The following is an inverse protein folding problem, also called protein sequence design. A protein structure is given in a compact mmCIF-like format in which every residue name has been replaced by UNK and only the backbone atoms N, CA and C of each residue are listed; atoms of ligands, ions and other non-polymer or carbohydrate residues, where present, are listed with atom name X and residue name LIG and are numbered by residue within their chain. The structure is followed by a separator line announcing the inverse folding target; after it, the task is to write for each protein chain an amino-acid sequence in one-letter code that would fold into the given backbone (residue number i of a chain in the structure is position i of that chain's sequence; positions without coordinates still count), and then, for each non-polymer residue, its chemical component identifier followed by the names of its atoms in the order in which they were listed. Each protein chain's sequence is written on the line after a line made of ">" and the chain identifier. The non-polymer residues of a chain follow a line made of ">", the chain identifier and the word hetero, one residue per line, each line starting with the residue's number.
data_IF_922017738054
#
_entry.id   IF_922017738054
#
_cell.length_a   1.000
_cell.length_b   1.000
_cell.length_c   1.000
_cell.angle_alpha   90.00
_cell.angle_beta   90.00
_cell.angle_gamma   90.00
#
_symmetry.space_group_name_H-M   'P 1'
#
loop_
_entity.id
_entity.type
_entity.pdbx_description
1 polymer ?
#
# COMPACT_ATOMS: atom_id res chain seq x y z
N UNK A 1 -39.66 20.33 -11.63
CA UNK A 1 -39.01 18.67 -11.87
C UNK A 1 -37.58 18.90 -11.87
N UNK A 2 -37.03 18.41 -10.56
CA UNK A 2 -35.33 18.58 -10.43
C UNK A 2 -34.67 17.29 -11.17
N UNK A 3 -34.24 17.12 -12.20
CA UNK A 3 -33.29 15.67 -12.47
C UNK A 3 -31.86 15.54 -11.08
N UNK A 4 -32.12 14.25 -11.05
CA UNK A 4 -30.98 13.92 -9.74
C UNK A 4 -30.16 13.81 -10.77
N UNK A 5 -29.00 14.57 -11.18
CA UNK A 5 -27.92 13.67 -11.39
C UNK A 5 -26.93 12.53 -10.66
N UNK A 6 -27.24 11.34 -11.04
CA UNK A 6 -26.80 10.18 -10.47
C UNK A 6 -24.86 10.51 -10.78
N UNK A 7 -24.63 11.07 -9.37
CA UNK A 7 -23.32 10.91 -9.58
C UNK A 7 -22.40 9.34 -9.97
N UNK A 8 -21.91 9.32 -11.15
CA UNK A 8 -21.67 7.86 -11.56
C UNK A 8 -20.44 7.52 -10.22
N UNK A 9 -19.96 6.34 -9.85
CA UNK A 9 -19.66 5.69 -8.83
C UNK A 9 -18.02 5.36 -8.79
N UNK A 10 -17.20 5.91 -10.24
CA UNK A 10 -16.00 5.48 -11.00
C UNK A 10 -15.16 6.52 -10.69
N UNK A 11 -15.43 7.52 -9.88
CA UNK A 11 -14.70 9.15 -10.01
C UNK A 11 -14.20 9.43 -8.65
N UNK A 12 -13.11 8.13 -8.61
CA UNK A 12 -11.87 7.94 -7.25
C UNK A 12 -11.11 8.32 -8.14
N UNK A 13 -10.53 9.41 -8.67
CA UNK A 13 -9.44 10.33 -8.91
C UNK A 13 -8.65 9.80 -7.63
N UNK A 14 -6.78 9.12 -7.99
CA UNK A 14 -6.06 9.55 -6.98
C UNK A 14 -5.69 10.60 -6.34
N UNK A 15 -5.68 10.95 -5.56
CA UNK A 15 -5.66 12.43 -4.49
C UNK A 15 -3.79 12.60 -4.61
N UNK A 16 -3.72 13.35 -5.72
CA UNK A 16 -2.09 13.89 -6.07
C UNK A 16 -1.82 14.07 -5.06
N UNK A 17 -0.36 13.62 -4.87
CA UNK A 17 0.61 13.66 -3.70
C UNK A 17 0.68 15.19 -2.91
N UNK A 18 0.78 15.52 -1.78
CA UNK A 18 0.28 16.81 -1.41
C UNK A 18 1.99 16.71 -0.49
N UNK A 19 2.45 18.43 -0.52
CA UNK A 19 4.04 18.76 0.23
C UNK A 19 3.93 18.08 1.84
N UNK A 20 5.08 17.57 1.61
CA UNK A 20 5.14 17.49 3.64
C UNK A 20 5.24 18.74 4.40
N UNK A 21 4.62 18.68 5.68
CA UNK A 21 4.32 19.59 6.63
C UNK A 21 5.60 19.25 7.71
N UNK A 22 5.96 20.23 8.20
CA UNK A 22 6.97 19.98 9.76
C UNK A 22 5.82 18.95 10.60
N UNK A 23 4.79 19.30 10.86
CA UNK A 23 3.35 18.52 11.46
C UNK A 23 3.60 17.28 11.09
N UNK A 24 3.36 16.74 9.65
CA UNK A 24 3.11 15.71 8.98
C UNK A 24 4.86 15.15 9.65
N UNK A 25 5.74 15.47 8.70
CA UNK A 25 7.36 14.85 9.74
C UNK A 25 7.03 14.38 11.10
N UNK A 26 6.75 15.44 12.39
CA UNK A 26 6.52 14.82 13.46
C UNK A 26 5.34 13.65 13.61
N UNK A 27 4.67 13.50 12.57
CA UNK A 27 3.84 12.09 12.79
C UNK A 27 4.28 11.23 12.45
N UNK A 28 5.26 10.98 11.42
CA UNK A 28 5.50 10.36 10.44
C UNK A 28 6.75 9.88 11.67
N UNK A 29 7.72 10.61 12.26
CA UNK A 29 8.44 10.10 13.25
C UNK A 29 7.97 9.53 14.70
N UNK A 30 7.26 9.49 14.83
CA UNK A 30 6.05 9.04 15.83
C UNK A 30 5.63 7.85 15.57
N UNK A 31 5.25 7.47 14.07
CA UNK A 31 4.50 6.71 13.83
C UNK A 31 5.65 5.41 13.22
N UNK A 32 6.58 5.72 12.71
CA UNK A 32 7.91 4.79 12.53
C UNK A 32 8.98 4.78 13.79
N UNK A 33 8.44 5.46 15.34
CA UNK A 33 9.53 5.11 16.09
C UNK A 33 10.79 5.78 16.05
N UNK A 34 11.65 6.64 14.59
CA UNK A 34 12.52 7.40 14.25
C UNK A 34 12.30 8.07 13.34
N UNK A 35 13.23 9.10 13.01
CA UNK A 35 13.49 10.37 12.19
C UNK A 35 13.07 9.58 10.79
N UNK A 36 12.21 9.98 10.10
CA UNK A 36 12.10 9.65 8.73
C UNK A 36 13.60 10.07 7.98
N UNK A 37 13.39 9.45 6.71
CA UNK A 37 14.71 9.93 6.00
C UNK A 37 14.10 9.66 4.50
N UNK A 38 14.62 10.87 3.79
CA UNK A 38 14.21 10.86 2.58
C UNK A 38 12.53 10.83 1.92
N UNK A 39 11.96 11.31 3.02
CA UNK A 39 10.26 11.85 2.34
C UNK A 39 9.99 13.07 1.42
N UNK A 40 9.77 13.01 0.19
CA UNK A 40 9.70 13.79 -0.22
C UNK A 40 8.17 14.37 -0.57
N UNK A 41 6.97 13.83 -0.31
CA UNK A 41 5.33 13.70 -0.42
C UNK A 41 4.87 12.66 0.64
N UNK A 42 3.67 13.33 0.95
CA UNK A 42 2.49 12.32 1.45
C UNK A 42 1.92 11.76 0.18
N UNK A 43 2.04 10.85 0.09
CA UNK A 43 0.90 9.76 -1.49
C UNK A 43 0.25 9.62 -0.92
N UNK A 44 -0.42 9.32 0.41
CA UNK A 44 -1.54 8.69 0.84
C UNK A 44 -1.98 9.04 2.31
N UNK A 45 -3.17 9.95 2.57
CA UNK A 45 -3.58 10.49 3.74
C UNK A 45 -4.75 9.80 4.17
N UNK A 46 -4.72 9.03 5.04
CA UNK A 46 -6.01 8.38 6.44
C UNK A 46 -6.87 9.06 5.79
N UNK A 47 -8.40 8.51 5.82
CA UNK A 47 -9.70 9.30 6.62
C UNK A 47 -9.60 10.01 7.61
N UNK A 48 -8.75 9.88 8.60
CA UNK A 48 -8.85 10.63 10.02
C UNK A 48 -7.74 11.46 9.97
N UNK A 49 -7.23 11.93 8.66
CA UNK A 49 -5.92 13.22 8.12
C UNK A 49 -4.61 13.04 8.49
N UNK A 50 -4.28 11.87 8.76
CA UNK A 50 -3.03 11.30 9.55
C UNK A 50 -2.30 11.07 8.30
N UNK A 51 -1.08 10.95 7.93
CA UNK A 51 -0.11 10.62 6.91
C UNK A 51 -0.04 8.69 6.95
N UNK A 52 -0.45 8.01 5.94
CA UNK A 52 -0.50 6.60 5.65
C UNK A 52 0.38 6.27 4.80
N UNK A 53 0.46 6.87 4.15
CA UNK A 53 1.87 6.42 3.07
C UNK A 53 3.26 7.75 2.63
N UNK A 54 4.06 7.50 2.57
CA UNK A 54 4.80 8.59 1.98
C UNK A 54 5.68 8.22 0.82
N UNK A 55 5.78 9.15 -0.34
CA UNK A 55 6.97 8.78 -1.42
C UNK A 55 7.99 9.37 -0.87
N UNK A 56 9.26 8.37 -0.91
CA UNK A 56 10.76 8.49 -0.65
C UNK A 56 11.46 8.90 -1.91
N UNK A 57 12.60 9.42 -1.95
CA UNK A 57 13.36 9.79 -2.66
C UNK A 57 13.96 8.03 -3.05
N UNK A 58 14.83 7.97 -4.20
CA UNK A 58 15.34 6.68 -4.45
C UNK A 58 16.66 6.72 -3.80
N UNK A 59 17.23 8.09 -3.57
CA UNK A 59 18.48 8.04 -2.75
C UNK A 59 18.57 9.64 -1.48
N UNK A 60 18.71 8.39 -0.76
CA UNK A 60 18.62 8.73 0.77
C UNK A 60 19.97 10.46 0.40
N UNK A 61 19.98 10.83 1.39
CA UNK A 61 20.56 12.20 1.62
C UNK A 61 22.13 11.61 1.60
N UNK A 62 22.75 11.02 2.11
CA UNK A 62 24.12 10.07 2.30
C UNK A 62 24.47 9.58 0.53
N UNK A 63 23.26 9.59 -0.30
CA UNK A 63 23.61 8.81 -1.73
C UNK A 63 23.37 7.52 -1.59
N UNK A 64 22.41 6.68 -0.37
CA UNK A 64 22.18 5.13 -0.09
C UNK A 64 21.30 5.08 -1.51
N UNK A 65 20.75 3.87 -2.52
CA UNK A 65 20.15 3.71 -2.91
C UNK A 65 18.65 3.22 -1.80
N UNK A 66 17.48 3.58 -2.07
CA UNK A 66 16.62 3.65 -1.66
C UNK A 66 15.56 3.42 -2.70
N UNK A 67 15.06 1.79 -2.65
CA UNK A 67 14.46 1.68 -4.36
C UNK A 67 13.08 1.65 -3.56
N UNK A 68 12.34 1.97 -2.62
CA UNK A 68 11.28 1.78 -2.24
C UNK A 68 10.60 3.25 -2.56
N UNK A 69 9.24 3.17 -3.23
CA UNK A 69 8.69 4.58 -3.54
C UNK A 69 7.79 5.02 -2.66
N UNK A 70 7.21 4.22 -2.70
CA UNK A 70 5.64 4.19 -1.45
C UNK A 70 6.41 3.58 0.12
N UNK A 71 6.54 4.22 0.75
CA UNK A 71 6.95 3.83 1.85
C UNK A 71 5.20 3.87 3.14
N UNK A 72 5.16 2.59 3.52
CA UNK A 72 3.92 2.47 4.71
C UNK A 72 3.71 2.91 5.76
N UNK A 73 3.50 4.09 6.89
CA UNK A 73 3.83 4.68 8.19
C UNK A 73 2.97 4.96 8.83
N UNK A 74 1.93 4.09 8.55
CA UNK A 74 0.71 4.40 9.55
C UNK A 74 0.58 2.81 10.01
N UNK A 75 0.66 3.24 11.67
CA UNK A 75 0.85 1.92 12.01
C UNK A 75 -0.23 0.71 12.52
N UNK A 76 -1.17 1.09 12.25
CA UNK A 76 -2.61 -0.16 11.89
C UNK A 76 -2.69 -0.34 10.59
N UNK A 77 -1.73 0.17 10.03
CA UNK A 77 -1.58 -0.81 7.92
C UNK A 77 -0.87 -1.28 8.43
N UNK A 78 0.61 -0.78 9.21
CA UNK A 78 1.72 -1.87 9.14
C UNK A 78 1.23 -2.79 9.89
N UNK A 79 0.74 -3.15 10.80
CA UNK A 79 0.43 -4.55 12.04
C UNK A 79 -0.47 -5.10 11.29
N UNK A 80 -1.37 -4.85 10.77
CA UNK A 80 -2.21 -5.41 9.70
C UNK A 80 -1.70 -6.21 7.98
N UNK A 81 -0.92 -5.63 7.63
CA UNK A 81 0.08 -6.12 6.62
C UNK A 81 0.95 -7.17 7.30
N UNK A 82 1.32 -6.68 8.17
CA UNK A 82 2.19 -8.29 9.30
C UNK A 82 1.09 -9.75 9.27
N UNK A 83 0.00 -9.14 9.98
CA UNK A 83 -1.00 -10.43 10.26
C UNK A 83 -1.55 -11.28 8.58
N UNK A 84 -1.49 -10.40 7.16
CA UNK A 84 -2.11 -11.03 6.43
C UNK A 84 -0.60 -11.54 5.70
N UNK A 85 0.19 -11.18 5.92
CA UNK A 85 2.07 -11.99 5.70
C UNK A 85 2.09 -13.01 6.34
N UNK A 86 1.62 -13.25 8.03
CA UNK A 86 2.01 -14.42 8.92
C UNK A 86 0.37 -15.21 8.45
N UNK A 87 -0.41 -14.76 7.75
CA UNK A 87 -1.55 -15.54 7.23
C UNK A 87 -1.62 -16.48 6.25
N UNK A 88 0.10 -16.07 5.16
CA UNK A 88 0.17 -16.43 4.33
C UNK A 88 -0.46 -15.95 3.03
N UNK A 89 -1.36 -14.88 2.94
CA UNK A 89 -2.24 -14.10 1.87
C UNK A 89 -0.87 -13.81 0.41
N UNK A 90 0.34 -13.46 0.80
CA UNK A 90 1.62 -13.62 -0.20
C UNK A 90 1.59 -14.87 -0.73
N UNK A 91 1.16 -16.37 -0.14
CA UNK A 91 1.68 -17.33 -0.99
C UNK A 91 0.12 -17.71 -1.76
N UNK A 92 -0.79 -17.52 -1.24
CA UNK A 92 -1.66 -17.01 -1.88
C UNK A 92 -1.85 -16.72 -3.54
N UNK A 93 -1.71 -15.11 -3.21
CA UNK A 93 -1.61 -14.06 -4.25
C UNK A 93 -0.32 -14.73 -5.31
N UNK A 94 0.86 -15.14 -5.06
CA UNK A 94 1.85 -15.66 -5.70
C UNK A 94 1.66 -17.06 -6.42
N UNK A 95 0.72 -18.07 -5.94
CA UNK A 95 0.00 -19.38 -6.99
C UNK A 95 -1.39 -18.75 -7.62
N UNK A 96 -1.59 -17.99 -7.67
CA UNK A 96 -2.66 -17.15 -8.70
C UNK A 96 -1.85 -16.44 -9.74
N UNK A 97 -0.65 -15.77 -9.91
CA UNK A 97 0.22 -15.16 -10.36
C UNK A 97 0.68 -16.63 -11.57
N UNK A 98 1.04 -18.30 -10.85
CA UNK A 98 1.51 -18.79 -12.05
C UNK A 98 0.07 -19.32 -13.24
N UNK A 99 -1.23 -18.96 -12.48
CA UNK A 99 -2.41 -19.87 -12.90
C UNK A 99 -3.08 -18.79 -14.25
N UNK A 100 -2.87 -17.62 -13.79
CA UNK A 100 -4.02 -16.65 -14.38
C UNK A 100 -3.22 -15.25 -14.64
N UNK A 101 -3.22 -15.74 -16.24
CA UNK A 101 -2.53 -14.74 -17.38
C UNK A 101 -2.77 -13.48 -16.66
N UNK A 102 -4.03 -13.25 -16.86
CA UNK A 102 -4.61 -11.47 -16.97
C UNK A 102 -3.89 -10.82 -15.71
N UNK A 103 -3.99 -11.67 -14.69
CA UNK A 103 -3.84 -11.36 -13.07
C UNK A 103 -2.26 -11.43 -13.45
N UNK A 104 -1.16 -12.01 -14.26
CA UNK A 104 0.12 -11.53 -14.00
C UNK A 104 0.08 -10.28 -15.29
N UNK A 105 -0.06 -10.12 -16.08
CA UNK A 105 -0.21 -9.01 -17.30
C UNK A 105 -0.46 -7.65 -16.79
N UNK A 106 -1.25 -7.64 -15.45
CA UNK A 106 -1.64 -6.74 -14.76
C UNK A 106 -0.90 -6.47 -13.44
N UNK A 107 -0.07 -7.28 -13.00
CA UNK A 107 1.06 -7.38 -12.37
C UNK A 107 2.68 -7.01 -12.85
N UNK A 108 2.27 -7.21 -13.91
CA UNK A 108 3.59 -6.55 -14.54
C UNK A 108 3.66 -5.52 -15.03
N UNK A 109 2.38 -4.79 -15.66
CA UNK A 109 2.20 -3.36 -15.57
C UNK A 109 2.59 -2.37 -14.27
N UNK A 110 1.98 -2.93 -13.27
CA UNK A 110 2.00 -2.11 -12.19
C UNK A 110 3.37 -2.16 -11.41
N UNK A 111 4.28 -3.23 -12.21
CA UNK A 111 5.78 -3.47 -11.86
C UNK A 111 6.82 -2.22 -12.80
N UNK A 112 6.47 -2.48 -13.83
CA UNK A 112 6.60 -1.06 -15.30
C UNK A 112 6.48 0.32 -15.01
N UNK A 113 5.04 0.89 -13.95
CA UNK A 113 4.65 1.94 -13.85
C UNK A 113 5.35 2.50 -12.65
N UNK A 114 5.60 1.50 -11.80
CA UNK A 114 6.30 1.31 -10.58
C UNK A 114 8.01 1.99 -10.71
N UNK A 115 8.46 1.45 -11.63
CA UNK A 115 9.68 1.54 -11.74
C UNK A 115 9.98 3.10 -12.42
N UNK A 116 8.90 3.28 -13.95
CA UNK A 116 8.81 4.79 -14.19
C UNK A 116 8.65 5.90 -13.52
N UNK A 117 8.11 5.03 -12.82
CA UNK A 117 7.50 6.68 -11.77
C UNK A 117 8.96 7.19 -10.32
N UNK A 118 9.15 5.50 -10.53
CA UNK A 118 10.69 5.85 -9.27
C UNK A 118 11.67 6.48 -9.96
N UNK A 119 12.21 5.82 -11.65
CA UNK A 119 13.07 6.46 -12.06
C UNK A 119 13.16 8.12 -12.81
N UNK A 120 11.67 8.31 -12.71
CA UNK A 120 11.84 9.95 -12.95
C UNK A 120 12.11 10.58 -11.80
N UNK A 121 12.30 10.36 -10.61
CA UNK A 121 13.03 10.93 -9.54
C UNK A 121 14.26 10.90 -9.70
N UNK A 122 15.04 9.41 -9.37
CA UNK A 122 15.89 8.99 -9.62
C UNK A 122 16.68 7.65 -10.11
N UNK A 123 16.75 7.85 -11.38
CA UNK A 123 17.40 6.14 -11.84
C UNK A 123 18.21 5.32 -11.17
N UNK A 124 18.14 4.20 -10.18
CA UNK A 124 19.23 3.55 -9.58
C UNK A 124 20.04 2.50 -10.35
N UNK A 125 19.31 2.70 -12.34
CA UNK A 125 20.23 1.26 -12.89
C UNK A 125 19.93 0.27 -12.58
N UNK A 126 18.56 -0.21 -12.04
CA UNK A 126 18.02 -1.68 -11.47
C UNK A 126 16.43 -1.59 -12.18
N UNK A 127 16.36 -2.79 -12.88
CA UNK A 127 14.85 -3.49 -13.03
C UNK A 127 14.25 -3.83 -11.44
N UNK A 128 15.08 -3.60 -10.24
CA UNK A 128 13.88 -4.42 -9.09
C UNK A 128 13.18 -3.23 -8.22
N UNK A 129 11.95 -3.25 -8.49
CA UNK A 129 10.67 -2.20 -8.14
C UNK A 129 10.88 -2.32 -6.73
N UNK A 130 9.57 -3.24 -5.76
CA UNK A 130 9.44 -3.84 -4.79
C UNK A 130 8.39 -4.57 -4.58
N UNK A 131 8.42 -5.02 -3.34
CA UNK A 131 7.25 -6.43 -3.12
C UNK A 131 7.76 -7.36 -3.66
N UNK A 132 8.67 -7.94 -4.41
CA UNK A 132 8.59 -8.63 -5.38
C UNK A 132 7.92 -8.51 -6.52
N UNK A 133 7.72 -7.79 -7.23
CA UNK A 133 7.09 -7.75 -8.48
C UNK A 133 8.46 -8.08 -9.68
N UNK A 134 7.64 -8.24 -10.39
CA UNK A 134 6.28 -8.80 -11.23
C UNK A 134 6.26 -10.04 -11.31
N UNK A 135 7.76 -11.08 -9.82
CA UNK A 135 7.45 -12.92 -10.55
C UNK A 135 6.31 -13.26 -9.36
N UNK A 136 6.07 -12.67 -8.35
CA UNK A 136 5.81 -12.73 -7.07
C UNK A 136 5.54 -12.04 -5.95
N UNK A 137 4.94 -12.75 -4.94
CA UNK A 137 4.19 -11.51 -4.19
C UNK A 137 5.18 -11.56 -2.87
N UNK A 138 5.92 -10.81 -2.14
CA UNK A 138 7.49 -10.73 -1.69
C UNK A 138 6.76 -9.71 -0.17
N UNK A 139 6.11 -9.08 -0.46
CA UNK A 139 5.81 -8.38 0.52
C UNK A 139 4.59 -7.51 0.60
N UNK A 140 3.95 -7.81 1.51
CA UNK A 140 2.53 -6.63 1.54
C UNK A 140 2.08 -5.23 1.98
N UNK A 141 3.50 -5.00 2.67
CA UNK A 141 3.35 -3.08 3.16
C UNK A 141 3.60 -2.64 1.92
N UNK A 142 4.61 -2.89 0.86
CA UNK A 142 5.22 -2.43 -0.90
C UNK A 142 3.46 -2.20 -1.11
N UNK A 143 2.84 -3.81 -1.49
CA UNK A 143 1.27 -3.72 -1.98
C UNK A 143 0.50 -2.94 -1.76
N UNK A 144 0.45 -2.68 -0.28
CA UNK A 144 -0.67 -1.85 0.32
C UNK A 144 -0.23 -0.03 0.08
N UNK A 145 0.61 -0.17 0.13
CA UNK A 145 1.10 1.46 0.41
C UNK A 145 1.29 2.00 -0.92
N UNK A 146 1.48 1.00 -2.35
CA UNK A 146 1.45 1.45 -3.39
C UNK A 146 -0.26 1.66 -3.94
N UNK A 147 -0.95 0.49 -3.65
CA UNK A 147 -2.08 1.14 -4.12
C UNK A 147 -3.39 1.74 -3.15
N UNK A 148 -3.09 1.95 -2.20
CA UNK A 148 -3.15 3.76 -1.41
C UNK A 148 -2.58 4.35 -2.16
N UNK A 149 -1.60 4.75 -2.40
CA UNK A 149 -1.02 5.95 -3.31
C UNK A 149 -1.57 6.18 -4.52
N UNK A 150 -2.09 5.39 -5.26
CA UNK A 150 -2.52 5.34 -6.77
C UNK A 150 -3.52 5.05 -7.30
N UNK A 151 -4.73 4.50 -6.01
CA UNK A 151 -6.13 3.98 -5.92
C UNK A 151 -5.96 2.71 -6.43
N UNK A 152 -7.46 2.39 -6.38
CA UNK A 152 -8.38 0.81 -6.12
C UNK A 152 -8.21 0.43 -7.78
N UNK A 153 -7.98 0.99 -8.52
CA UNK A 153 -8.33 0.60 -9.89
C UNK A 153 -6.86 0.75 -10.46
N UNK A 154 -5.78 0.55 -9.89
CA UNK A 154 -4.09 0.74 -10.73
C UNK A 154 -3.63 -0.60 -10.69
N UNK A 155 -3.80 -1.47 -9.81
CA UNK A 155 -3.14 -2.95 -10.07
C UNK A 155 -4.24 -4.08 -9.09
N UNK A 156 -4.71 -5.07 -9.64
CA UNK A 156 -5.68 -5.99 -8.84
C UNK A 156 -4.64 -6.63 -7.57
N UNK A 157 -4.36 -7.16 -7.20
CA UNK A 157 -3.05 -7.72 -6.34
C UNK A 157 -2.98 -6.39 -4.96
N UNK A 158 -2.57 -5.21 -5.59
CA UNK A 158 -2.83 -3.92 -4.43
C UNK A 158 -4.12 -3.91 -3.76
N UNK A 159 -4.87 -3.90 -4.71
CA UNK A 159 -6.48 -3.33 -4.32
C UNK A 159 -7.11 -4.67 -3.45
N UNK A 160 -7.23 -6.00 -3.73
CA UNK A 160 -7.26 -7.08 -2.66
C UNK A 160 -6.37 -6.75 -1.67
N UNK A 161 -5.44 -6.74 -1.45
CA UNK A 161 -4.05 -6.48 -0.03
C UNK A 161 -4.86 -5.18 0.61
N UNK A 162 -5.46 -4.56 0.21
CA UNK A 162 -6.19 -3.19 1.09
C UNK A 162 -7.91 -4.01 1.29
N UNK A 163 -8.17 -4.30 0.77
CA UNK A 163 -9.24 -4.89 1.01
C UNK A 163 -9.35 -5.75 2.09
N UNK A 164 -8.31 -6.62 2.19
CA UNK A 164 -7.93 -7.98 3.24
C UNK A 164 -7.78 -7.09 4.44
N UNK A 165 -7.27 -6.15 4.40
CA UNK A 165 -6.59 -5.18 5.86
C UNK A 165 -7.78 -4.41 6.02
N UNK A 166 -8.58 -3.66 5.30
CA UNK A 166 -9.89 -2.91 5.58
C UNK A 166 -10.60 -3.94 6.25
N UNK A 167 -10.99 -5.10 5.55
CA UNK A 167 -12.05 -5.86 6.17
C UNK A 167 -11.73 -6.72 7.75
N UNK A 168 -10.51 -7.47 7.77
CA UNK A 168 -9.96 -8.10 8.56
C UNK A 168 -9.92 -7.13 9.98
N UNK A 169 -9.25 -5.87 10.12
CA UNK A 169 -9.00 -5.52 10.78
C UNK A 169 -10.35 -4.15 10.77
N UNK A 170 -11.25 -3.43 10.47
CA UNK A 170 -12.24 -2.74 10.40
C UNK A 170 -11.79 -1.36 10.58
N UNK A 171 -10.86 -0.99 9.34
CA UNK A 171 -10.06 -0.23 9.28
C UNK A 171 -10.80 1.16 8.05
N UNK A 172 -12.01 0.40 7.39
CA UNK A 172 -12.58 1.43 7.00
C UNK A 172 -13.04 3.22 7.27
N UNK A 173 -13.10 4.29 6.98
CA UNK A 173 -13.15 5.00 7.06
C UNK A 173 -12.28 5.74 8.32
N UNK A 174 -11.70 5.16 8.92
CA UNK A 174 -10.29 5.40 9.39
C UNK A 174 -8.98 5.59 8.79
N UNK A 175 -8.23 4.16 8.86
CA UNK A 175 -7.00 4.09 8.19
C UNK A 175 -7.23 3.41 6.28
N UNK A 176 -8.67 3.29 5.73
CA UNK A 176 -8.65 2.88 4.82
C UNK A 176 -9.65 3.83 4.12
N UNK A 177 -9.72 4.40 3.12
CA UNK A 177 -11.42 4.77 2.45
C UNK A 177 -12.45 3.77 2.51
N UNK A 178 -13.48 4.65 3.23
CA UNK A 178 -15.03 4.11 3.36
C UNK A 178 -15.08 3.46 2.03
N UNK A 179 -14.92 3.58 0.75
CA UNK A 179 -15.65 3.62 -0.54
C UNK A 179 -14.66 2.64 -1.29
N UNK A 180 -13.37 2.03 -0.31
CA UNK A 180 -12.34 1.03 -0.97
C UNK A 180 -12.96 -0.28 -1.64
N UNK A 181 -12.99 -1.20 -2.41
CA UNK A 181 -13.78 -2.66 -2.45
C UNK A 181 -13.35 -3.34 -1.53
N UNK A 182 -14.50 -4.09 -1.24
CA UNK A 182 -14.84 -4.87 -0.65
C UNK A 182 -13.99 -6.00 -0.75
N UNK A 183 -13.82 -7.49 0.32
CA UNK A 183 -13.42 -8.72 -0.36
C UNK A 183 -14.73 -9.07 -0.86
N UNK A 184 -15.84 -9.02 -0.31
CA UNK A 184 -17.12 -9.71 -0.71
C UNK A 184 -17.23 -8.92 -2.58
N UNK A 185 -17.11 -7.50 -2.70
CA UNK A 185 -17.13 -7.05 -4.25
C UNK A 185 -15.84 -7.90 -5.32
N UNK A 186 -14.93 -8.36 -4.38
CA UNK A 186 -13.70 -8.41 -4.98
C UNK A 186 -13.86 -10.31 -5.37
N UNK A 187 -14.60 -10.80 -4.67
CA UNK A 187 -15.02 -12.15 -4.24
C UNK A 187 -13.84 -13.03 -3.45
N UNK A 188 -13.37 -12.35 -2.04
CA UNK A 188 -12.54 -13.03 -1.73
C UNK A 188 -13.04 -13.20 -0.30
N UNK A 189 -12.45 -14.38 0.48
CA UNK A 189 -13.03 -14.80 1.55
C UNK A 189 -12.14 -14.62 2.90
N UNK A 190 -12.42 -13.62 3.77
CA UNK A 190 -11.28 -14.00 4.54
C UNK A 190 -11.01 -15.35 5.17
N UNK A 191 -11.97 -16.49 5.63
CA UNK A 191 -12.19 -17.49 6.29
C UNK A 191 -11.12 -18.17 5.44
N UNK A 192 -10.46 -18.09 4.14
CA UNK A 192 -9.81 -18.52 3.53
C UNK A 192 -8.05 -18.37 4.12
N UNK A 193 -7.95 -17.81 4.76
CA UNK A 193 -6.88 -17.10 5.78
C UNK A 193 -6.63 -17.64 7.20
N UNK A 194 -5.83 -18.25 7.80
CA UNK A 194 -5.74 -18.45 9.18
C UNK A 194 -4.71 -17.32 9.86
N UNK A 195 -6.08 -16.36 10.67
CA UNK A 195 -4.71 -15.73 11.44
C UNK A 195 -4.74 -15.89 13.02
N UNK A 196 -4.95 -17.27 12.81
CA UNK A 196 -4.69 -17.90 14.88
C UNK A 196 -3.75 -17.45 15.28
N UNK A 197 -2.15 -17.27 14.25
CA UNK A 197 -1.22 -17.42 14.70
C UNK A 197 -0.18 -15.58 14.29
N UNK A 198 -1.37 -14.46 14.28
CA UNK A 198 -0.86 -13.78 13.61
C UNK A 198 -1.43 -12.65 14.76
N UNK A 199 -0.96 -13.00 16.19
CA UNK A 199 -0.99 -12.28 17.21
C UNK A 199 0.03 -10.65 16.95
N UNK A 200 -0.90 -9.61 17.35
CA UNK A 200 -0.20 -8.39 17.49
C UNK A 200 1.20 -8.30 17.66
N UNK A 201 2.10 -7.58 16.33
CA UNK A 201 3.49 -7.49 17.00
C UNK A 201 3.83 -6.70 18.31
N UNK A 202 4.29 -7.37 19.04
CA UNK A 202 4.49 -7.26 20.63
C UNK A 202 5.54 -4.97 20.73
N UNK A 203 4.55 -4.28 20.57
CA UNK A 203 4.84 -2.84 20.90
C UNK A 203 6.21 -2.83 22.06
N UNK A 204 6.37 -3.95 22.35
CA UNK A 204 7.55 -3.95 23.66
C UNK A 204 8.97 -4.37 23.01
N UNK A 205 9.92 -3.43 22.59
CA UNK A 205 11.37 -3.31 22.67
C UNK A 205 11.56 -1.97 22.86
N UNK A 206 11.58 -1.39 23.64
CA UNK A 206 12.70 -0.46 24.18
C UNK A 206 13.92 -1.42 24.96
N UNK A 207 14.84 -1.00 24.70
CA UNK A 207 15.79 -0.69 25.17
C UNK A 207 16.95 0.42 24.40
#
# INVERSE_FOLDING_TARGET
>A
MRVRETMNPMDVTPVPPSPVSSDDLTIIATQLGRQPRGVIAIAYRCPDGVPGVVTTSPRLPDGTPFPTLYYLTDPRLTAEASRLEVAHVMNWMTDRLNTDLELRADYQRAHDYYLAKRNALADLGTDFSGGGMPDRVKCLHVLIAYALAEGPDHFRLGTEAVALAADHANLRGTAIPATWPTCAELRITLSDFDFSNAEAPNTTKGK
#
